data_IF_919662209878
#
_entry.id   IF_919662209878
#
_cell.length_a   1.000
_cell.length_b   1.000
_cell.length_c   1.000
_cell.angle_alpha   90.00
_cell.angle_beta   90.00
_cell.angle_gamma   90.00
#
_symmetry.space_group_name_H-M   'P 1'
#
loop_
_entity.id
_entity.type
_entity.pdbx_description
1 polymer ?
#
# COMPACT_ATOMS: atom_id res chain seq x y z
N UNK A 1 -16.50 3.69 -29.91
CA UNK A 1 -15.68 3.70 -28.51
C UNK A 1 -16.54 4.18 -27.61
N UNK A 2 -17.42 2.84 -27.18
CA UNK A 2 -18.20 1.97 -26.08
C UNK A 2 -17.68 2.60 -24.23
N UNK A 3 -18.02 3.79 -23.48
CA UNK A 3 -17.54 3.87 -23.00
C UNK A 3 -18.29 3.13 -21.87
N UNK A 4 -17.92 1.97 -20.97
CA UNK A 4 -18.35 1.07 -20.25
C UNK A 4 -19.52 2.04 -19.00
N UNK A 5 -20.45 1.04 -18.30
CA UNK A 5 -21.66 1.91 -17.51
C UNK A 5 -21.04 2.18 -16.80
N UNK A 6 -20.69 3.59 -15.81
CA UNK A 6 -20.01 3.85 -14.49
C UNK A 6 -20.23 2.90 -13.52
N UNK A 7 -19.30 1.84 -12.56
CA UNK A 7 -20.05 1.30 -11.68
C UNK A 7 -20.72 2.08 -10.51
N UNK A 8 -21.13 1.10 -10.15
CA UNK A 8 -22.49 1.85 -9.18
C UNK A 8 -22.33 1.24 -7.86
N UNK A 9 -21.28 -0.32 -7.97
CA UNK A 9 -20.93 -1.03 -6.66
C UNK A 9 -19.64 -0.38 -6.19
N UNK A 10 -19.85 -0.32 -4.99
CA UNK A 10 -18.51 -0.65 -4.28
C UNK A 10 -17.27 -1.46 -4.58
N UNK A 11 -16.27 -1.38 -5.13
CA UNK A 11 -14.93 -1.26 -5.70
C UNK A 11 -13.65 -1.58 -4.35
N UNK A 12 -12.90 -2.63 -4.53
CA UNK A 12 -11.68 -2.73 -3.51
C UNK A 12 -10.48 -2.84 -4.33
N UNK A 13 -9.45 -2.28 -4.19
CA UNK A 13 -8.07 -2.43 -4.97
C UNK A 13 -7.46 -3.71 -3.93
N UNK A 14 -7.01 -4.64 -4.32
CA UNK A 14 -6.09 -5.78 -3.18
C UNK A 14 -5.00 -6.19 -4.13
N UNK A 15 -4.03 -6.49 -3.52
CA UNK A 15 -3.09 -6.86 -4.39
C UNK A 15 -1.50 -6.90 -3.43
N UNK A 16 -0.69 -7.28 -3.85
CA UNK A 16 0.74 -7.02 -3.23
C UNK A 16 1.55 -5.50 -4.03
N UNK A 17 1.43 -4.67 -3.49
CA UNK A 17 1.80 -3.26 -4.21
C UNK A 17 3.09 -3.30 -3.91
N UNK A 18 4.13 -4.13 -3.13
CA UNK A 18 5.66 -3.65 -2.85
C UNK A 18 5.99 -2.59 -2.62
N UNK A 19 4.82 -1.83 -1.99
CA UNK A 19 5.03 -0.75 -1.39
C UNK A 19 4.68 -0.34 -0.07
N UNK A 20 5.43 0.41 1.18
CA UNK A 20 4.18 0.87 2.49
C UNK A 20 3.95 2.49 2.30
N UNK A 21 2.92 2.89 2.71
CA UNK A 21 2.26 4.07 2.63
C UNK A 21 3.30 4.81 4.20
N UNK A 22 3.55 4.99 4.96
CA UNK A 22 4.17 4.99 6.18
C UNK A 22 5.46 4.30 6.53
N UNK A 23 5.98 4.86 7.24
CA UNK A 23 7.65 4.68 7.97
C UNK A 23 6.72 3.68 8.96
N UNK A 24 6.28 3.99 9.49
CA UNK A 24 5.74 3.02 11.03
C UNK A 24 4.99 1.29 10.63
N UNK A 25 5.13 1.37 8.91
CA UNK A 25 4.97 -0.10 8.30
C UNK A 25 6.03 -1.03 7.83
N UNK A 26 6.61 -0.48 8.29
CA UNK A 26 8.08 -1.13 7.97
C UNK A 26 9.12 -1.21 9.11
N UNK A 27 9.24 -2.43 9.78
CA UNK A 27 10.14 -2.21 10.72
C UNK A 27 11.44 -2.63 10.85
N UNK A 28 12.81 -2.78 11.35
CA UNK A 28 13.83 -3.17 11.34
C UNK A 28 14.51 -2.42 9.75
N UNK A 29 15.83 -2.91 9.18
CA UNK A 29 16.37 -2.47 8.05
C UNK A 29 16.56 -0.80 8.14
N UNK A 30 16.30 -1.05 6.62
CA UNK A 30 16.88 0.54 6.12
C UNK A 30 15.28 1.06 6.31
N UNK A 31 14.78 2.35 6.98
CA UNK A 31 13.51 3.10 7.23
C UNK A 31 13.18 3.35 5.27
N UNK A 32 12.01 3.66 5.05
CA UNK A 32 11.65 3.96 3.42
C UNK A 32 12.37 5.70 3.44
N UNK A 33 12.44 6.28 2.93
CA UNK A 33 12.78 7.89 2.59
C UNK A 33 11.11 8.44 2.50
N UNK A 34 10.88 9.49 2.41
CA UNK A 34 9.78 10.16 2.34
C UNK A 34 9.28 10.42 1.16
N UNK A 35 10.68 9.90 -0.14
CA UNK A 35 10.52 10.35 -1.80
C UNK A 35 10.21 8.88 -2.11
N UNK A 36 10.49 7.86 -1.41
CA UNK A 36 9.89 6.42 -1.74
C UNK A 36 8.57 6.22 -1.38
N UNK A 37 8.02 6.92 -0.22
CA UNK A 37 6.51 6.95 0.10
C UNK A 37 5.60 7.77 -0.78
N UNK A 38 6.14 8.79 -1.09
CA UNK A 38 5.14 10.06 -1.92
C UNK A 38 4.55 9.16 -2.79
N UNK A 39 5.00 8.98 -3.68
CA UNK A 39 4.39 8.47 -4.82
C UNK A 39 2.93 7.73 -4.81
N UNK A 40 2.74 7.06 -3.77
CA UNK A 40 2.01 5.84 -3.60
C UNK A 40 0.80 6.76 -2.16
N UNK A 41 1.33 7.57 -1.42
CA UNK A 41 0.94 7.83 -0.44
C UNK A 41 -0.03 8.73 -0.96
N UNK A 42 0.32 9.90 -1.50
CA UNK A 42 0.03 10.87 -2.59
C UNK A 42 -1.31 10.06 -3.84
N UNK A 43 -0.94 9.10 -4.63
CA UNK A 43 -1.83 8.52 -5.83
C UNK A 43 -2.98 8.02 -5.12
N UNK A 44 -3.28 7.57 -3.68
CA UNK A 44 -4.44 6.81 -3.26
C UNK A 44 -5.71 7.70 -2.73
N UNK A 45 -5.41 8.77 -2.11
CA UNK A 45 -6.25 9.91 -2.07
C UNK A 45 -7.00 10.96 -3.58
N UNK A 46 -6.01 11.42 -4.13
CA UNK A 46 -6.13 11.70 -5.49
C UNK A 46 -7.21 11.22 -6.37
N UNK A 47 -6.95 9.83 -6.15
CA UNK A 47 -8.29 8.54 -6.69
C UNK A 47 -9.06 8.81 -6.12
N UNK A 48 -9.46 8.81 -4.96
CA UNK A 48 -10.24 8.62 -4.18
C UNK A 48 -10.35 7.48 -3.02
N UNK A 49 -9.15 6.86 -3.15
CA UNK A 49 -8.89 5.69 -2.30
C UNK A 49 -8.97 5.63 -0.94
N UNK A 50 -9.12 5.20 0.14
CA UNK A 50 -9.17 4.70 0.93
C UNK A 50 -8.62 3.59 1.69
N UNK A 51 -7.78 3.25 2.61
CA UNK A 51 -7.33 2.02 3.13
C UNK A 51 -8.86 1.38 4.08
N UNK A 52 -9.25 0.64 3.61
CA UNK A 52 -10.62 -0.51 4.37
C UNK A 52 -9.77 -1.00 5.76
N UNK A 53 -10.37 -0.65 7.00
CA UNK A 53 -9.84 -1.24 7.99
C UNK A 53 -9.60 -2.48 8.06
N UNK A 54 -8.61 -3.14 8.71
CA UNK A 54 -7.96 -4.67 8.63
C UNK A 54 -8.01 -5.33 10.36
N UNK A 55 -7.81 -6.65 10.31
CA UNK A 55 -7.80 -7.07 11.85
C UNK A 55 -7.36 -7.97 11.65
N UNK A 56 -5.65 -8.78 12.46
CA UNK A 56 -5.07 -9.87 12.38
C UNK A 56 -4.13 -9.55 12.56
N UNK A 57 -2.98 -10.03 11.32
CA UNK A 57 -1.35 -9.59 10.72
C UNK A 57 -1.04 -8.35 10.34
N UNK A 58 -0.21 -7.65 11.43
CA UNK A 58 0.02 -6.32 10.78
C UNK A 58 0.84 -6.67 9.41
N UNK A 59 2.08 -7.14 9.53
CA UNK A 59 2.75 -7.49 8.06
C UNK A 59 2.48 -8.57 7.40
N UNK A 60 2.31 -7.81 5.60
CA UNK A 60 1.80 -8.83 5.00
C UNK A 60 3.37 -9.66 4.26
N UNK A 61 4.43 -9.24 4.78
CA UNK A 61 5.81 -9.43 4.24
C UNK A 61 7.04 -9.32 4.73
N UNK A 62 8.06 -10.76 5.20
CA UNK A 62 9.16 -10.78 5.46
C UNK A 62 10.59 -10.61 4.34
N UNK A 63 11.45 -10.13 4.96
CA UNK A 63 13.06 -10.76 4.09
C UNK A 63 13.70 -11.91 5.33
N UNK A 64 13.67 -12.93 4.51
CA UNK A 64 14.79 -14.05 4.82
C UNK A 64 16.52 -13.49 4.73
N UNK A 65 16.56 -12.06 4.45
CA UNK A 65 18.19 -12.10 4.18
C UNK A 65 18.56 -11.63 5.76
N UNK A 66 19.18 -12.14 6.27
CA UNK A 66 20.19 -11.16 7.32
C UNK A 66 20.29 -9.91 7.27
N UNK A 67 20.92 -9.07 6.21
CA UNK A 67 20.66 -7.62 5.70
C UNK A 67 19.29 -6.72 6.17
N UNK A 68 18.21 -7.25 5.94
CA UNK A 68 17.00 -6.71 6.34
C UNK A 68 15.77 -7.31 6.64
N UNK A 69 15.62 -7.73 7.80
CA UNK A 69 14.77 -8.20 8.50
C UNK A 69 13.32 -7.46 8.87
N UNK A 70 13.02 -7.65 8.25
CA UNK A 70 11.98 -6.17 7.76
C UNK A 70 12.07 -4.90 7.22
#
# INVERSE_FOLDING_TARGET
MEMGQPLTLLWLVLGDFNCVKSMAEKQLGVMPTWYELKDFSDCCPSLGLTDAPTTGCYYTWYSNSDSNPI
#
